data_IF_246306190120
#
_entry.id   IF_246306190120
#
_cell.length_a   1.000
_cell.length_b   1.000
_cell.length_c   1.000
_cell.angle_alpha   90.00
_cell.angle_beta   90.00
_cell.angle_gamma   90.00
#
_symmetry.space_group_name_H-M   'P 1'
#
loop_
_entity.id
_entity.type
_entity.pdbx_description
1 polymer ?
#
# COMPACT_ATOMS: atom_id res chain seq x y z
N UNK A 1 27.65 2.03 7.60
CA UNK A 1 27.84 2.65 6.05
C UNK A 1 26.77 3.82 5.80
N UNK A 2 26.59 4.93 6.36
CA UNK A 2 25.91 5.93 6.49
C UNK A 2 25.12 5.50 5.02
N UNK A 3 24.01 5.45 5.11
CA UNK A 3 23.00 6.22 3.94
C UNK A 3 22.83 7.31 4.24
N UNK A 4 23.05 8.29 4.15
CA UNK A 4 22.70 9.73 3.82
C UNK A 4 21.19 9.82 3.32
N UNK A 5 20.16 9.74 4.23
CA UNK A 5 19.05 10.04 4.11
C UNK A 5 19.08 11.80 3.24
N UNK A 6 18.44 11.73 2.62
CA UNK A 6 18.41 13.31 1.67
C UNK A 6 17.56 13.32 1.93
N UNK A 7 17.34 14.63 2.94
CA UNK A 7 15.92 15.29 3.40
C UNK A 7 15.49 15.94 2.09
N UNK A 8 14.27 14.90 1.44
CA UNK A 8 13.53 15.30 0.91
C UNK A 8 13.13 16.54 0.31
N UNK A 9 13.71 17.42 -0.33
CA UNK A 9 12.82 19.06 -0.24
C UNK A 9 11.46 18.70 -0.77
N UNK A 10 10.79 18.77 0.52
CA UNK A 10 9.43 18.84 0.66
C UNK A 10 8.64 19.38 -0.51
N UNK A 11 7.85 17.97 -0.90
CA UNK A 11 7.25 19.25 -2.39
C UNK A 11 6.67 19.22 -2.36
N UNK A 12 6.11 21.03 -1.98
CA UNK A 12 4.85 21.58 -1.80
C UNK A 12 3.69 21.26 -2.41
N UNK A 13 2.76 20.75 -1.61
CA UNK A 13 1.65 20.39 -2.43
C UNK A 13 0.51 21.87 -2.06
N UNK A 14 -0.45 21.62 -3.17
CA UNK A 14 -1.62 22.53 -3.09
C UNK A 14 -2.70 22.34 -3.45
N UNK A 15 -3.79 22.84 -2.69
CA UNK A 15 -5.35 22.78 -2.45
C UNK A 15 -6.13 23.77 -3.28
N UNK A 16 -7.62 23.86 -3.51
CA UNK A 16 -7.75 25.24 -3.88
C UNK A 16 -8.12 25.46 -2.70
N UNK A 17 -8.59 26.70 -2.73
CA UNK A 17 -9.38 27.50 -1.74
C UNK A 17 -10.40 28.36 -2.57
N UNK A 18 -11.51 27.47 -2.26
CA UNK A 18 -12.65 27.95 -2.66
C UNK A 18 -13.17 29.38 -2.34
N UNK A 19 -12.50 30.17 -1.09
CA UNK A 19 -13.26 31.52 -1.24
C UNK A 19 -12.52 32.38 -2.23
N UNK A 20 -11.26 31.85 -2.72
CA UNK A 20 -10.92 32.50 -4.09
C UNK A 20 -11.62 32.81 -4.95
N UNK A 21 -12.17 31.50 -5.55
CA UNK A 21 -12.87 31.28 -7.14
C UNK A 21 -13.47 32.39 -7.83
N UNK A 22 -14.41 33.11 -6.75
CA UNK A 22 -14.85 33.80 -7.23
C UNK A 22 -14.48 35.28 -8.54
N UNK A 23 -13.38 35.85 -7.90
CA UNK A 23 -12.42 37.12 -8.27
C UNK A 23 -11.29 36.58 -9.86
N UNK A 24 -11.96 35.34 -10.21
CA UNK A 24 -10.90 35.27 -11.28
C UNK A 24 -11.36 35.29 -12.65
N UNK A 25 -10.92 36.04 -13.50
CA UNK A 25 -11.41 35.65 -14.86
C UNK A 25 -11.11 34.61 -15.59
N UNK A 26 -12.55 33.50 -15.85
CA UNK A 26 -12.53 32.14 -16.32
C UNK A 26 -11.69 32.02 -17.86
N UNK A 27 -10.85 31.51 -17.53
CA UNK A 27 -10.25 30.76 -19.26
C UNK A 27 -9.93 29.58 -19.31
N UNK A 28 -10.07 28.54 -20.55
CA UNK A 28 -10.17 27.84 -20.49
C UNK A 28 -9.39 26.65 -19.61
N UNK A 29 -7.95 27.21 -19.61
CA UNK A 29 -6.62 26.72 -18.86
C UNK A 29 -7.20 26.97 -17.31
N UNK A 30 -7.71 27.76 -16.56
CA UNK A 30 -7.79 28.07 -15.36
C UNK A 30 -8.92 27.17 -14.87
N UNK A 31 -9.98 27.11 -15.81
CA UNK A 31 -10.98 26.45 -15.22
C UNK A 31 -10.36 24.50 -15.72
N UNK A 32 -9.83 24.24 -16.39
CA UNK A 32 -9.91 22.92 -16.20
C UNK A 32 -8.78 23.13 -14.51
N UNK A 33 -8.14 23.40 -14.01
CA UNK A 33 -7.22 23.60 -13.29
C UNK A 33 -8.42 23.62 -11.84
N UNK A 34 -9.37 24.55 -12.06
CA UNK A 34 -9.88 24.49 -10.88
C UNK A 34 -11.00 23.57 -10.81
N UNK A 35 -11.47 22.60 -12.01
CA UNK A 35 -12.28 20.98 -11.66
C UNK A 35 -11.68 20.20 -11.32
N UNK A 36 -10.61 20.33 -11.50
CA UNK A 36 -9.78 18.95 -11.55
C UNK A 36 -9.51 19.16 -9.94
N UNK A 37 -9.63 20.20 -9.29
CA UNK A 37 -9.34 20.51 -7.41
C UNK A 37 -10.08 20.56 -6.89
N UNK A 38 -11.61 20.47 -7.26
CA UNK A 38 -13.06 21.05 -6.77
C UNK A 38 -13.31 20.27 -6.08
N UNK A 39 -12.99 19.01 -6.63
CA UNK A 39 -13.92 17.63 -5.88
C UNK A 39 -13.31 16.95 -4.52
N UNK A 40 -12.85 17.83 -3.78
CA UNK A 40 -13.03 17.15 -2.57
C UNK A 40 -11.34 18.12 -1.57
N UNK A 41 -10.47 17.42 -1.01
CA UNK A 41 -9.33 18.02 -0.74
C UNK A 41 -7.88 17.46 -1.55
N UNK A 42 -7.99 17.61 -2.42
CA UNK A 42 -6.92 17.23 -3.34
C UNK A 42 -5.86 18.07 -3.42
N UNK A 43 -4.77 17.04 -2.84
CA UNK A 43 -3.26 17.97 -2.82
C UNK A 43 -2.73 17.55 -3.99
N UNK A 44 -1.97 18.13 -4.28
CA UNK A 44 -1.25 17.80 -5.62
C UNK A 44 -0.09 18.88 -6.04
N UNK A 45 1.38 18.24 -6.24
CA UNK A 45 2.30 19.33 -6.54
C UNK A 45 1.91 19.94 -7.99
N UNK A 46 2.82 21.86 -8.00
CA UNK A 46 1.80 22.03 -8.52
C UNK A 46 2.47 21.45 -10.53
N UNK A 47 3.86 20.46 -10.48
CA UNK A 47 3.83 19.63 -12.00
C UNK A 47 2.77 18.69 -11.95
N UNK A 48 2.31 18.28 -11.10
CA UNK A 48 1.04 17.32 -11.00
C UNK A 48 0.10 17.61 -11.88
N UNK A 49 -0.90 18.84 -11.18
CA UNK A 49 -1.40 19.64 -11.70
C UNK A 49 -1.52 20.02 -13.36
N UNK A 50 0.01 20.88 -13.46
CA UNK A 50 0.05 21.49 -15.06
C UNK A 50 0.02 19.65 -15.98
N UNK A 51 0.20 18.40 -15.23
CA UNK A 51 0.70 17.40 -16.19
C UNK A 51 -0.89 17.12 -15.85
N UNK A 52 -1.68 16.49 -15.26
CA UNK A 52 -3.18 16.13 -15.19
C UNK A 52 -4.11 17.24 -16.11
N UNK A 53 -4.29 18.42 -15.71
CA UNK A 53 -4.88 19.19 -16.77
C UNK A 53 -4.39 19.55 -18.02
N UNK A 54 -2.82 18.75 -18.66
CA UNK A 54 -2.65 19.20 -19.41
C UNK A 54 -2.15 21.22 -19.99
N UNK A 55 -1.86 21.79 -18.88
CA UNK A 55 -2.06 22.95 -18.37
C UNK A 55 -0.45 23.64 -18.20
N UNK A 56 -0.19 24.68 -19.24
CA UNK A 56 1.50 25.26 -18.81
C UNK A 56 1.52 25.40 -17.39
N UNK A 57 2.61 25.19 -17.13
CA UNK A 57 3.49 25.18 -15.75
C UNK A 57 3.13 26.41 -14.98
N UNK A 58 3.58 27.33 -15.74
CA UNK A 58 3.78 29.41 -15.74
C UNK A 58 2.06 29.26 -15.68
N UNK A 59 0.76 28.59 -15.94
CA UNK A 59 -0.74 29.04 -15.39
C UNK A 59 -1.08 28.53 -14.04
N UNK A 60 -0.15 27.58 -13.65
CA UNK A 60 -0.34 26.71 -12.44
C UNK A 60 0.17 27.88 -11.35
N UNK A 61 1.65 28.18 -11.56
CA UNK A 61 2.37 29.36 -10.95
C UNK A 61 1.10 30.61 -10.65
N UNK A 62 1.03 31.07 -11.57
CA UNK A 62 -0.10 32.09 -11.42
C UNK A 62 -1.07 31.97 -10.37
N UNK A 63 -1.76 30.89 -10.23
CA UNK A 63 -2.83 30.26 -9.46
C UNK A 63 -2.48 30.38 -8.29
N UNK A 64 -1.22 30.09 -8.00
CA UNK A 64 -0.29 30.19 -6.39
C UNK A 64 -0.30 31.57 -6.20
N UNK A 65 0.33 32.16 -6.78
CA UNK A 65 0.54 33.55 -6.69
C UNK A 65 -0.77 34.71 -6.67
N UNK A 66 -1.70 33.92 -7.28
CA UNK A 66 -2.66 34.60 -6.89
C UNK A 66 -3.76 34.44 -5.62
N UNK A 67 -3.43 33.27 -4.59
CA UNK A 67 -3.62 32.39 -3.62
C UNK A 67 -5.10 31.79 -3.41
N UNK A 68 -5.37 31.30 -5.06
CA UNK A 68 -6.13 30.61 -5.49
C UNK A 68 -5.71 29.09 -5.30
N UNK A 69 -4.72 28.85 -5.29
CA UNK A 69 -4.07 27.71 -5.01
C UNK A 69 -2.98 27.75 -4.00
N UNK A 70 -3.32 27.29 -2.54
CA UNK A 70 -3.27 27.75 -1.19
C UNK A 70 -1.74 26.51 -1.06
N UNK A 71 -0.64 26.69 -0.38
CA UNK A 71 0.09 25.45 -0.04
C UNK A 71 -0.51 24.53 1.46
N UNK A 72 -0.34 23.62 0.93
CA UNK A 72 -1.36 22.64 2.13
C UNK A 72 -0.20 21.47 2.13
N UNK A 73 0.03 21.17 3.83
CA UNK A 73 0.77 20.25 4.38
C UNK A 73 0.22 18.89 3.76
N UNK A 74 0.57 17.92 2.47
CA UNK A 74 -0.52 16.44 3.02
C UNK A 74 -0.08 16.15 4.30
N UNK A 75 -0.93 16.37 5.20
CA UNK A 75 -0.78 15.78 6.10
C UNK A 75 -0.88 14.21 5.90
N UNK A 76 -0.22 13.36 6.18
CA UNK A 76 0.26 11.55 5.46
C UNK A 76 -0.80 11.09 6.82
N UNK A 77 -1.96 11.29 7.23
CA UNK A 77 -3.07 10.94 8.24
C UNK A 77 -3.79 10.58 7.05
N UNK A 78 -3.89 9.44 6.35
CA UNK A 78 -4.72 9.10 6.12
C UNK A 78 -5.62 8.19 6.96
N UNK A 79 -6.17 8.79 8.47
CA UNK A 79 -6.47 8.39 9.12
C UNK A 79 -8.09 7.50 8.70
N UNK A 80 -7.71 6.12 9.28
CA UNK A 80 -9.05 5.42 9.00
C UNK A 80 -9.86 5.47 9.23
N UNK A 81 -10.50 6.89 8.59
CA UNK A 81 -12.31 6.43 8.96
C UNK A 81 -12.55 5.03 9.06
N UNK A 82 -13.15 4.64 9.58
CA UNK A 82 -14.36 3.23 9.83
C UNK A 82 -15.32 3.86 9.35
N UNK A 83 -15.32 3.77 7.67
CA UNK A 83 -16.65 2.85 6.80
C UNK A 83 -16.43 1.71 7.36
N UNK A 84 -18.23 1.47 7.77
CA UNK A 84 -18.73 0.06 7.91
C UNK A 84 -18.34 -0.50 6.52
N UNK A 85 -17.55 -1.71 6.31
CA UNK A 85 -17.42 -2.05 5.36
C UNK A 85 -18.50 -2.57 4.78
N UNK A 86 -18.68 -2.38 3.54
CA UNK A 86 -19.95 -3.15 2.82
C UNK A 86 -19.47 -4.19 1.74
N UNK A 87 -19.55 -5.25 2.55
CA UNK A 87 -18.82 -6.45 2.12
C UNK A 87 -18.13 -7.42 2.77
N UNK A 88 -17.36 -7.68 3.82
CA UNK A 88 -17.25 -8.39 4.37
C UNK A 88 -17.84 -9.63 4.38
N UNK A 89 -17.52 -10.59 3.75
CA UNK A 89 -18.34 -11.95 4.31
C UNK A 89 -18.12 -12.31 5.57
N UNK A 90 -19.14 -12.94 5.86
CA UNK A 90 -18.80 -13.50 7.43
C UNK A 90 -17.85 -14.91 7.37
N UNK A 91 -17.20 -15.23 8.12
CA UNK A 91 -16.25 -16.28 8.29
C UNK A 91 -17.04 -17.24 8.82
N UNK A 92 -16.58 -18.66 8.47
CA UNK A 92 -17.56 -19.24 9.45
C UNK A 92 -16.56 -20.00 10.60
N UNK A 93 -16.92 -21.17 11.32
CA UNK A 93 -16.12 -21.12 12.93
C UNK A 93 -14.52 -21.42 12.47
N UNK A 94 -14.13 -22.10 11.63
CA UNK A 94 -12.89 -22.26 11.33
C UNK A 94 -12.06 -21.47 10.76
N UNK A 95 -12.22 -20.38 9.97
CA UNK A 95 -11.84 -19.51 8.97
C UNK A 95 -11.73 -18.34 10.23
N UNK A 96 -12.90 -18.40 11.35
CA UNK A 96 -12.67 -17.10 11.93
C UNK A 96 -11.59 -17.78 13.58
N UNK A 97 -11.41 -18.93 13.72
CA UNK A 97 -10.39 -19.74 14.42
C UNK A 97 -9.44 -19.49 14.37
N UNK A 98 -9.00 -19.59 13.07
CA UNK A 98 -7.96 -19.61 11.79
C UNK A 98 -7.20 -17.62 12.66
N UNK A 99 -8.36 -16.90 11.37
CA UNK A 99 -7.80 -15.83 11.74
C UNK A 99 -7.07 -15.07 13.10
N UNK A 100 -8.40 -15.43 14.25
CA UNK A 100 -8.07 -14.89 15.41
C UNK A 100 -6.82 -15.25 16.22
N UNK A 101 -5.99 -16.79 15.91
CA UNK A 101 -4.84 -17.11 16.21
C UNK A 101 -3.61 -16.33 15.65
N UNK A 102 -4.25 -15.81 14.42
CA UNK A 102 -2.74 -14.84 13.60
C UNK A 102 -3.02 -13.30 13.83
N UNK A 103 -4.15 -13.06 14.50
CA UNK A 103 -4.44 -11.18 15.18
C UNK A 103 -4.02 -11.62 16.43
N UNK A 104 -3.81 -12.74 16.89
CA UNK A 104 -3.36 -12.88 18.53
C UNK A 104 -1.72 -12.66 18.33
N UNK A 105 -1.02 -13.17 17.92
CA UNK A 105 0.16 -13.23 17.25
C UNK A 105 0.57 -12.04 16.66
N UNK A 106 -0.30 -11.30 16.09
CA UNK A 106 -0.03 -9.85 15.67
C UNK A 106 0.17 -9.00 16.97
N UNK A 107 -1.08 -8.66 17.62
CA UNK A 107 -1.26 -8.08 19.07
C UNK A 107 -0.32 -8.44 20.05
N UNK A 108 0.73 -9.54 19.92
CA UNK A 108 1.54 -10.15 20.87
C UNK A 108 3.17 -9.69 20.58
N UNK A 109 2.76 -9.40 19.16
CA UNK A 109 4.36 -8.86 18.63
C UNK A 109 5.22 -9.91 18.42
N UNK A 110 4.61 -11.21 18.10
CA UNK A 110 4.79 -12.88 18.29
C UNK A 110 5.47 -13.21 17.06
N UNK A 111 6.61 -13.81 16.82
CA UNK A 111 6.90 -14.52 15.52
C UNK A 111 6.28 -16.03 15.63
N UNK A 112 4.81 -16.53 14.52
CA UNK A 112 4.48 -17.34 14.54
C UNK A 112 4.34 -17.36 13.23
N UNK A 113 4.29 -18.80 12.67
CA UNK A 113 4.06 -19.70 11.10
C UNK A 113 3.33 -20.32 11.28
N UNK A 114 1.99 -19.83 10.21
CA UNK A 114 1.07 -20.36 10.02
C UNK A 114 0.74 -20.76 8.97
N UNK A 115 0.19 -21.87 8.37
CA UNK A 115 -0.05 -22.52 7.22
C UNK A 115 -1.75 -22.52 6.86
N UNK A 116 -2.22 -21.84 5.98
CA UNK A 116 -3.45 -21.79 6.14
C UNK A 116 -3.53 -23.03 4.44
N UNK A 117 -4.27 -24.10 4.83
CA UNK A 117 -4.71 -25.22 3.65
C UNK A 117 -6.20 -25.21 3.89
N UNK A 118 -6.46 -25.10 2.49
CA UNK A 118 -7.75 -25.02 1.96
C UNK A 118 -7.95 -25.41 0.14
N UNK A 119 -9.03 -25.58 -0.22
CA UNK A 119 -9.24 -25.88 -2.06
C UNK A 119 -9.52 -24.42 -2.29
N UNK A 120 -8.88 -24.50 -3.74
CA UNK A 120 -9.40 -23.18 -4.31
C UNK A 120 -10.80 -22.53 -4.04
N UNK A 121 -11.24 -21.69 -3.42
CA UNK A 121 -12.16 -20.60 -3.47
C UNK A 121 -12.70 -21.11 -2.28
N UNK A 122 -11.84 -21.90 -0.96
CA UNK A 122 -12.92 -22.02 0.40
C UNK A 122 -12.16 -20.93 1.46
N UNK A 123 -12.56 -19.85 0.32
CA UNK A 123 -12.29 -18.48 1.37
C UNK A 123 -11.00 -17.69 2.42
N UNK A 124 -9.79 -19.09 2.06
CA UNK A 124 -8.61 -18.36 2.53
C UNK A 124 -8.20 -17.23 2.57
N UNK A 125 -8.36 -16.05 1.26
CA UNK A 125 -8.01 -15.22 1.39
C UNK A 125 -8.67 -13.62 2.48
N UNK A 126 -9.88 -14.35 2.40
CA UNK A 126 -10.99 -13.53 4.02
C UNK A 126 -10.29 -14.08 5.17
N UNK A 127 -9.75 -14.88 5.50
CA UNK A 127 -8.57 -15.22 6.48
C UNK A 127 -7.80 -14.30 6.92
N UNK A 128 -6.72 -14.12 6.03
CA UNK A 128 -5.65 -13.33 6.03
C UNK A 128 -6.05 -11.73 5.63
N UNK A 129 -7.34 -11.61 5.36
CA UNK A 129 -7.94 -9.99 5.25
C UNK A 129 -8.19 -9.85 6.45
N UNK A 130 -8.41 -10.68 7.65
CA UNK A 130 -9.21 -10.29 8.92
C UNK A 130 -7.77 -9.47 9.56
N UNK A 131 -6.80 -10.29 9.38
CA UNK A 131 -5.58 -10.56 9.96
C UNK A 131 -4.76 -9.28 9.68
N UNK A 132 -4.98 -8.63 8.51
CA UNK A 132 -4.60 -7.82 7.74
C UNK A 132 -5.58 -6.12 7.99
N UNK A 133 -6.52 -6.53 8.24
CA UNK A 133 -7.23 -5.27 9.15
C UNK A 133 -6.38 -5.10 10.19
N UNK A 134 -6.66 -6.51 11.36
CA UNK A 134 -6.37 -5.73 12.66
C UNK A 134 -4.91 -5.13 12.82
N UNK A 135 -3.82 -5.63 11.88
CA UNK A 135 -2.55 -5.03 11.79
C UNK A 135 -2.66 -3.46 11.10
N UNK A 136 -3.31 -3.19 9.80
CA UNK A 136 -3.88 -1.89 9.95
C UNK A 136 -4.57 -1.04 10.86
N UNK A 137 -5.26 -1.39 11.82
CA UNK A 137 -6.26 -1.02 12.63
C UNK A 137 -4.81 -0.45 13.82
N UNK A 138 -3.95 -1.02 13.93
CA UNK A 138 -2.62 -1.08 14.58
C UNK A 138 -1.79 -0.12 14.34
N UNK A 139 -2.12 0.67 13.00
CA UNK A 139 -1.40 1.52 12.38
C UNK A 139 -0.04 1.08 12.09
N UNK A 140 0.49 -0.37 11.61
CA UNK A 140 1.67 -1.52 11.16
C UNK A 140 1.47 -1.21 9.80
N UNK A 141 2.18 -1.59 9.24
CA UNK A 141 2.45 -2.53 7.84
C UNK A 141 2.19 -3.94 7.59
N UNK A 142 1.60 -4.05 6.65
CA UNK A 142 1.47 -5.49 6.12
C UNK A 142 2.13 -6.12 4.70
N UNK A 143 2.94 -6.86 4.33
CA UNK A 143 3.13 -7.17 3.40
C UNK A 143 2.75 -8.33 2.74
N UNK A 144 2.10 -8.20 1.69
CA UNK A 144 1.71 -9.40 0.96
C UNK A 144 2.42 -9.81 -0.46
N UNK A 145 2.88 -11.40 -0.10
CA UNK A 145 3.86 -11.93 -1.36
C UNK A 145 2.70 -12.40 -2.23
N UNK A 146 2.68 -12.16 -3.50
CA UNK A 146 2.17 -12.60 -4.57
C UNK A 146 3.17 -12.97 -5.87
N UNK A 147 2.78 -14.44 -6.67
CA UNK A 147 3.13 -14.72 -7.69
C UNK A 147 3.06 -13.42 -8.53
N UNK A 148 3.78 -13.14 -9.87
CA UNK A 148 3.52 -11.66 -10.49
C UNK A 148 2.09 -12.33 -11.34
N UNK A 149 2.20 -13.09 -11.64
CA UNK A 149 0.76 -13.29 -12.09
C UNK A 149 -0.40 -13.71 -11.87
N UNK A 150 -0.62 -13.10 -10.00
CA UNK A 150 -1.88 -13.07 -9.36
C UNK A 150 -1.83 -11.89 -9.17
N UNK A 151 -1.10 -10.64 -9.53
CA UNK A 151 -1.44 -9.32 -9.70
C UNK A 151 -2.73 -8.79 -10.46
N UNK A 152 -3.39 -9.26 -10.19
CA UNK A 152 -4.27 -8.89 -10.77
C UNK A 152 -5.54 -7.39 -9.95
N UNK A 153 -5.75 -6.82 -11.34
CA UNK A 153 -6.93 -5.63 -11.29
C UNK A 153 -8.40 -6.12 -10.10
N UNK A 154 -8.84 -7.36 -9.91
CA UNK A 154 -9.75 -7.99 -9.08
C UNK A 154 -9.20 -8.02 -8.20
N UNK A 155 -8.17 -8.73 -7.77
CA UNK A 155 -7.67 -8.34 -6.44
C UNK A 155 -7.44 -7.29 -6.09
N UNK A 156 -6.94 -6.36 -6.70
CA UNK A 156 -6.63 -4.74 -6.00
C UNK A 156 -8.00 -4.17 -5.55
N UNK A 157 -9.26 -4.21 -6.85
CA UNK A 157 -10.63 -3.84 -6.08
C UNK A 157 -10.96 -4.13 -4.76
N UNK A 158 -10.72 -5.76 -4.60
CA UNK A 158 -11.39 -6.09 -3.72
C UNK A 158 -10.57 -5.32 -2.13
N UNK A 159 -9.23 -5.47 -1.96
CA UNK A 159 -8.41 -4.75 -1.20
C UNK A 159 -8.91 -3.46 -0.96
N UNK A 160 -8.99 -2.51 -1.93
CA UNK A 160 -9.79 -1.14 -1.74
C UNK A 160 -11.02 -1.14 -0.81
N UNK A 161 -12.02 -1.96 -1.55
CA UNK A 161 -13.37 -1.77 -1.07
C UNK A 161 -13.29 -2.18 0.42
N UNK A 162 -12.24 -3.19 0.30
CA UNK A 162 -12.31 -4.02 1.70
C UNK A 162 -11.33 -3.09 2.90
N UNK A 163 -10.63 -2.53 2.85
CA UNK A 163 -9.63 -1.55 3.69
C UNK A 163 -9.66 -0.08 3.50
N UNK A 164 -10.38 0.42 1.95
CA UNK A 164 -10.38 1.74 2.15
C UNK A 164 -9.74 2.70 1.63
N UNK A 165 -8.12 1.78 1.44
CA UNK A 165 -7.15 2.12 1.06
C UNK A 165 -6.50 1.88 -0.03
N UNK A 166 -5.57 2.38 -1.21
CA UNK A 166 -4.83 1.81 -2.09
C UNK A 166 -3.17 1.15 -1.70
N UNK A 167 -3.52 0.06 -1.94
CA UNK A 167 -2.56 -0.76 -1.48
C UNK A 167 -0.85 -0.33 -2.44
N UNK A 168 -0.01 -0.28 -2.02
CA UNK A 168 1.38 0.13 -2.82
C UNK A 168 1.94 -1.20 -3.57
N UNK A 169 1.94 -1.19 -5.16
CA UNK A 169 2.47 -2.27 -6.02
C UNK A 169 4.19 -2.41 -5.92
N UNK A 170 4.76 -3.65 -5.95
CA UNK A 170 6.10 -3.91 -5.81
C UNK A 170 6.62 -4.60 -6.95
N UNK A 171 7.00 -4.51 -8.00
CA UNK A 171 6.79 -5.42 -8.99
C UNK A 171 8.17 -5.42 -10.29
N UNK A 172 8.79 -6.17 -11.19
CA UNK A 172 9.70 -5.51 -11.89
C UNK A 172 9.85 -4.74 -12.89
N UNK A 173 8.22 -4.05 -13.58
CA UNK A 173 8.27 -3.23 -14.62
C UNK A 173 7.76 -1.60 -13.56
N UNK A 174 7.97 -1.82 -12.45
CA UNK A 174 8.37 -0.53 -11.81
C UNK A 174 9.73 0.43 -12.35
N UNK A 175 9.26 1.92 -13.19
CA UNK A 175 10.71 2.99 -13.13
C UNK A 175 11.16 3.26 -11.99
N UNK A 176 12.32 3.49 -12.12
CA UNK A 176 13.40 3.79 -11.37
C UNK A 176 12.89 5.04 -9.79
N UNK A 177 11.97 6.23 -10.78
CA UNK A 177 11.55 7.02 -9.72
C UNK A 177 10.78 6.53 -8.53
N UNK A 178 9.60 5.47 -9.31
CA UNK A 178 8.36 5.09 -8.54
C UNK A 178 9.00 3.90 -7.90
N UNK A 179 10.05 3.09 -7.88
CA UNK A 179 11.07 2.47 -6.82
C UNK A 179 11.55 3.08 -5.86
N UNK A 180 11.76 4.21 -5.72
CA UNK A 180 12.66 5.23 -5.01
C UNK A 180 11.57 5.76 -4.14
N UNK A 181 10.20 6.60 -4.91
CA UNK A 181 9.28 6.45 -3.78
C UNK A 181 9.22 5.52 -3.09
N UNK A 182 8.20 4.41 -3.72
CA UNK A 182 7.65 3.26 -2.62
C UNK A 182 8.85 2.94 -1.83
N UNK A 183 10.01 3.33 -2.13
CA UNK A 183 11.27 2.66 -0.95
C UNK A 183 11.16 3.62 0.12
N UNK A 184 11.19 4.80 -0.20
CA UNK A 184 10.78 5.92 1.07
C UNK A 184 9.68 5.78 1.55
N UNK A 185 8.14 5.55 1.32
CA UNK A 185 7.22 5.73 1.33
C UNK A 185 6.97 4.23 2.73
N UNK A 186 7.71 3.42 2.19
CA UNK A 186 7.73 2.41 3.10
C UNK A 186 8.83 2.54 4.33
N UNK A 187 9.59 2.83 4.08
CA UNK A 187 10.77 3.32 5.21
C UNK A 187 10.35 4.34 6.25
N UNK A 188 9.00 5.31 5.28
CA UNK A 188 8.74 6.35 6.75
C UNK A 188 7.20 5.50 7.33
N UNK A 189 7.02 4.47 6.95
CA UNK A 189 5.65 3.48 7.46
C UNK A 189 4.59 4.59 6.69
N UNK A 190 4.36 5.29 5.52
CA UNK A 190 3.66 6.28 5.33
C UNK A 190 2.55 4.38 4.61
N UNK A 191 3.42 4.02 3.94
CA UNK A 191 2.99 2.44 2.68
C UNK A 191 2.53 1.98 3.97
N UNK A 192 1.03 1.63 4.37
CA UNK A 192 0.88 0.52 5.31
C UNK A 192 0.51 -1.08 4.46
N UNK A 193 -0.13 -0.95 2.81
CA UNK A 193 -0.43 -2.13 2.55
C UNK A 193 0.78 -2.07 1.52
N UNK A 194 1.65 -3.18 1.68
CA UNK A 194 2.62 -3.61 0.29
C UNK A 194 2.45 -4.75 -0.02
N UNK A 195 2.00 -4.55 -1.47
CA UNK A 195 2.01 -5.77 -2.21
C UNK A 195 2.98 -5.78 -3.32
N UNK A 196 3.58 -7.26 -3.45
CA UNK A 196 4.22 -7.55 -4.52
C UNK A 196 5.06 -8.62 -5.24
N UNK A 197 6.13 -8.89 -5.44
CA UNK A 197 6.74 -10.26 -6.05
C UNK A 197 7.71 -10.50 -4.75
N UNK A 198 8.44 -11.43 -4.74
CA UNK A 198 9.82 -11.78 -3.93
C UNK A 198 10.35 -10.70 -3.24
N UNK A 199 10.51 -9.68 -4.28
CA UNK A 199 12.19 -8.46 -3.79
C UNK A 199 10.90 -7.31 -3.36
N UNK A 200 10.22 -7.42 -3.02
CA UNK A 200 9.59 -6.81 -1.98
C UNK A 200 9.72 -6.60 -0.33
N UNK A 201 10.08 -8.53 -0.34
CA UNK A 201 10.87 -8.67 1.29
C UNK A 201 11.98 -7.72 1.79
N UNK A 202 12.49 -7.11 0.39
CA UNK A 202 13.71 -6.60 0.88
C UNK A 202 13.33 -4.69 1.12
N UNK A 203 12.00 -4.58 1.32
CA UNK A 203 11.73 -2.87 1.18
C UNK A 203 12.08 -2.57 3.35
N UNK A 204 12.13 -1.50 3.24
CA UNK A 204 12.68 -1.01 4.46
C UNK A 204 11.27 -1.18 5.26
N UNK A 205 10.90 -1.73 5.54
CA UNK A 205 9.54 -1.52 6.65
C UNK A 205 9.51 -0.90 8.05
N UNK A 206 9.12 0.01 7.97
CA UNK A 206 8.91 1.14 9.65
C UNK A 206 8.79 -0.39 11.28
N UNK A 207 7.53 -0.70 10.65
CA UNK A 207 6.62 -1.17 12.12
C UNK A 207 6.09 -2.47 10.96
N UNK A 208 6.53 -3.18 10.62
CA UNK A 208 5.72 -4.96 10.42
C UNK A 208 5.14 -5.14 11.32
N UNK A 209 3.92 -5.90 10.60
CA UNK A 209 2.97 -6.53 11.66
C UNK A 209 2.53 -7.61 11.33
N UNK A 210 2.67 -8.19 9.94
CA UNK A 210 2.59 -9.01 9.09
C UNK A 210 3.12 -9.44 7.77
N UNK A 211 3.53 -10.53 7.52
CA UNK A 211 3.84 -11.03 6.28
C UNK A 211 2.53 -12.22 5.71
N UNK A 212 2.32 -12.10 4.39
CA UNK A 212 1.37 -12.99 4.10
C UNK A 212 2.67 -13.53 2.72
N UNK A 213 2.44 -15.24 2.52
CA UNK A 213 2.83 -15.12 1.10
C UNK A 213 1.40 -16.39 0.63
N UNK A 214 1.19 -15.91 -0.46
CA UNK A 214 -0.50 -16.33 -0.91
C UNK A 214 0.26 -17.01 -1.86
N UNK A 215 -0.57 -18.59 -2.56
CA UNK A 215 0.13 -19.50 -3.42
C UNK A 215 1.63 -19.69 -3.09
N UNK A 216 1.80 -20.13 -2.05
CA UNK A 216 3.49 -20.54 -1.14
C UNK A 216 3.85 -21.35 -1.98
N UNK A 217 3.05 -22.49 -2.87
CA UNK A 217 3.69 -23.67 -3.77
C UNK A 217 3.83 -22.86 -4.76
N UNK A 218 4.06 -21.82 -5.38
CA UNK A 218 4.39 -21.23 -6.47
C UNK A 218 5.71 -21.33 -6.90
N UNK A 219 6.23 -21.59 -7.80
CA UNK A 219 7.93 -21.65 -8.71
C UNK A 219 8.53 -20.41 -8.24
N UNK A 220 7.60 -19.60 -8.61
CA UNK A 220 8.46 -18.07 -8.92
C UNK A 220 8.66 -17.22 -7.75
N UNK A 221 8.63 -17.95 -6.34
CA UNK A 221 9.50 -17.52 -5.31
C UNK A 221 10.99 -18.30 -5.44
N UNK A 222 11.42 -19.21 -5.98
CA UNK A 222 12.57 -19.17 -6.11
C UNK A 222 13.33 -18.45 -7.12
N UNK A 223 14.36 -17.65 -6.73
CA UNK A 223 15.10 -16.86 -7.39
C UNK A 223 15.91 -18.09 -7.66
N UNK A 224 16.66 -18.02 -9.35
CA UNK A 224 17.42 -19.08 -9.39
C UNK A 224 18.70 -18.25 -9.96
N UNK A 225 18.56 -16.89 -10.63
CA UNK A 225 19.21 -15.92 -11.30
C UNK A 225 20.28 -15.31 -10.32
N UNK A 226 21.40 -14.83 -10.42
CA UNK A 226 21.76 -14.15 -9.35
C UNK A 226 22.48 -14.77 -8.12
N UNK A 227 21.53 -14.09 -6.97
CA UNK A 227 21.70 -14.77 -5.50
C UNK A 227 20.68 -15.27 -5.26
N UNK A 228 20.67 -16.96 -5.01
CA UNK A 228 19.57 -17.85 -5.21
C UNK A 228 19.25 -17.88 -4.01
N UNK A 229 18.01 -17.42 -3.42
CA UNK A 229 16.76 -17.33 -2.18
C UNK A 229 15.85 -18.20 -2.71
N UNK A 230 15.19 -18.17 -1.34
CA UNK A 230 13.22 -18.84 -1.48
C UNK A 230 12.76 -17.62 -1.14
N UNK A 231 11.81 -16.73 -1.12
CA UNK A 231 11.19 -15.99 -0.75
C UNK A 231 10.20 -16.32 0.96
N UNK A 232 9.79 -17.70 0.54
CA UNK A 232 9.04 -18.39 1.76
C UNK A 232 10.38 -18.24 2.62
N UNK A 233 11.33 -18.96 2.78
CA UNK A 233 12.53 -19.13 3.97
C UNK A 233 12.58 -17.40 4.18
N UNK A 234 13.25 -16.14 3.36
CA UNK A 234 12.87 -14.75 3.65
C UNK A 234 12.53 -14.44 4.29
N UNK A 235 11.04 -14.44 4.11
CA UNK A 235 9.63 -14.16 4.93
C UNK A 235 9.80 -14.55 6.55
N UNK A 236 10.21 -16.08 6.35
CA UNK A 236 10.28 -16.77 7.11
C UNK A 236 11.17 -16.19 8.67
N UNK A 237 12.70 -15.59 7.73
CA UNK A 237 13.25 -15.06 8.91
C UNK A 237 13.19 -13.65 8.91
N UNK A 238 12.59 -13.12 7.84
CA UNK A 238 12.33 -11.76 8.03
C UNK A 238 10.62 -11.19 9.23
N UNK A 239 10.10 -12.53 9.44
CA UNK A 239 8.78 -12.61 10.23
C UNK A 239 9.75 -12.92 11.71
N UNK A 240 10.57 -13.46 11.98
CA UNK A 240 11.46 -14.00 13.11
C UNK A 240 12.42 -13.00 13.87
N UNK A 241 13.05 -11.70 12.74
CA UNK A 241 13.67 -11.13 12.82
C UNK A 241 12.56 -9.53 13.64
N UNK A 242 11.72 -9.39 12.79
CA UNK A 242 10.47 -8.48 13.19
C UNK A 242 9.79 -8.67 14.22
N UNK A 243 9.77 -9.83 14.49
CA UNK A 243 8.81 -10.65 15.50
C UNK A 243 7.02 -10.49 15.21
N UNK A 244 7.20 -10.85 14.18
CA UNK A 244 5.57 -10.53 13.59
C UNK A 244 5.41 -12.05 13.03
N UNK A 245 4.17 -12.19 12.35
CA UNK A 245 3.18 -13.31 12.12
C UNK A 245 3.74 -13.45 10.60
N UNK A 246 3.53 -15.23 10.02
CA UNK A 246 4.38 -15.24 8.70
C UNK A 246 3.35 -16.11 8.37
N UNK A 247 2.31 -16.18 7.69
CA UNK A 247 1.18 -16.39 6.93
C UNK A 247 1.17 -17.15 5.74
N UNK A 248 1.54 -18.55 5.30
CA UNK A 248 1.87 -19.12 3.88
C UNK A 248 0.48 -19.49 3.87
N UNK A 249 -0.32 -19.77 2.67
CA UNK A 249 -1.60 -19.63 1.97
C UNK A 249 -1.07 -20.92 0.35
N UNK A 250 -2.13 -21.71 0.91
CA UNK A 250 -1.87 -22.59 -0.42
C UNK A 250 -2.79 -23.24 -0.12
N UNK A 251 -3.62 -24.01 -1.16
CA UNK A 251 -3.95 -25.05 -2.32
C UNK A 251 -3.79 -26.57 -1.83
N UNK A 252 -2.16 -26.25 -1.98
CA UNK A 252 -1.67 -28.03 -1.99
C UNK A 252 -0.11 -27.37 -1.53
N UNK A 253 -0.15 -27.40 -0.21
CA UNK A 253 0.92 -27.01 0.34
C UNK A 253 2.15 -27.55 -0.12
N UNK A 254 3.36 -27.18 0.04
CA UNK A 254 4.60 -27.60 -1.11
C UNK A 254 5.34 -28.44 0.56
N UNK A 255 5.70 -29.67 0.03
CA UNK A 255 6.78 -30.73 1.21
C UNK A 255 8.04 -29.92 1.88
N UNK A 256 8.39 -29.17 0.79
CA UNK A 256 9.89 -28.51 0.89
C UNK A 256 9.96 -27.39 2.00
#
# INVERSE_FOLDING_TARGET
QDYLVEKKKSIKTYKLDHNSIEAIKKTSARSKVIDLMRDGEIFLSASEISKETNVAYSVVKKLIENGILIEGEYASQKIFKKKPYKGKLDLNSDQFSAAQKIITSIKDKKFERFLIDGVTGSGKTEVYFEAIEETLRLDRQSLVLLPEISLTEGLFERIKIRFGIEPVMWHSDLTKSKRREIWQDVFRGESKLVIGARSSLFLPFKDLGIIVIDEEHDHSYKQQEGVIYHARDMAISLGSYEKVPVVMVSATPSLE
#
